data_IF_224886687501
#
_entry.id   IF_224886687501
#
_cell.length_a   1.000
_cell.length_b   1.000
_cell.length_c   1.000
_cell.angle_alpha   90.00
_cell.angle_beta   90.00
_cell.angle_gamma   90.00
#
_symmetry.space_group_name_H-M   'P 1'
#
loop_
_entity.id
_entity.type
_entity.pdbx_description
1 polymer ?
#
# COMPACT_ATOMS: atom_id res chain seq x y z
N UNK A 1 -7.63 -5.72 -3.82
CA UNK A 1 -6.58 -6.49 -3.11
C UNK A 1 -5.44 -6.88 -3.92
N UNK A 2 -4.13 -6.27 -3.62
CA UNK A 2 -2.91 -6.75 -3.91
C UNK A 2 -1.68 -6.13 -3.64
N UNK A 3 -0.88 -6.90 -4.29
CA UNK A 3 0.36 -6.01 -3.84
C UNK A 3 1.15 -5.66 -4.94
N UNK A 4 0.31 -4.99 -5.74
CA UNK A 4 1.13 -4.50 -6.75
C UNK A 4 2.15 -2.90 -6.36
N UNK A 5 2.30 -2.51 -7.29
CA UNK A 5 3.01 -1.01 -7.14
C UNK A 5 1.99 0.27 -7.36
N UNK A 6 1.07 -0.23 -8.23
CA UNK A 6 0.28 1.26 -8.86
C UNK A 6 -1.07 0.20 -9.19
N UNK A 7 -2.06 1.05 -9.03
CA UNK A 7 -3.51 0.86 -9.86
C UNK A 7 -3.27 -0.29 -11.12
N UNK A 8 -3.91 -1.51 -11.46
CA UNK A 8 -4.36 -2.20 -12.59
C UNK A 8 -5.64 -2.45 -12.72
N UNK A 9 -5.73 -2.31 -14.05
CA UNK A 9 -7.26 -3.37 -14.79
C UNK A 9 -6.80 -4.48 -14.99
N UNK A 10 -7.95 -5.75 -14.51
CA UNK A 10 -7.98 -6.62 -14.57
C UNK A 10 -9.44 -7.53 -14.45
N UNK A 11 -9.87 -7.98 -15.23
CA UNK A 11 -11.30 -8.46 -15.62
C UNK A 11 -12.52 -7.45 -15.46
N UNK A 12 -12.32 -6.39 -15.97
CA UNK A 12 -13.26 -5.81 -16.15
C UNK A 12 -13.05 -4.81 -14.81
N UNK A 13 -12.05 -4.73 -14.12
CA UNK A 13 -12.64 -4.05 -12.80
C UNK A 13 -10.81 -3.16 -12.39
N UNK A 14 -10.69 -2.26 -11.63
CA UNK A 14 -10.18 -1.84 -11.26
C UNK A 14 -9.73 -1.87 -9.89
N UNK A 15 -8.28 -2.42 -10.07
CA UNK A 15 -7.67 -3.11 -8.65
C UNK A 15 -6.65 -1.65 -8.10
N UNK A 16 -6.92 -1.34 -6.61
CA UNK A 16 -6.07 -0.80 -5.60
C UNK A 16 -5.40 -1.97 -5.18
N UNK A 17 -4.38 -1.52 -5.09
CA UNK A 17 -3.29 -2.34 -4.44
C UNK A 17 -2.80 -1.48 -3.04
N UNK A 18 -2.79 -2.76 -2.03
CA UNK A 18 -2.81 -2.80 -0.79
C UNK A 18 -1.36 -3.01 -0.49
N UNK A 19 -0.46 -2.67 -0.22
CA UNK A 19 1.21 -2.70 0.41
C UNK A 19 1.46 -2.92 1.37
N UNK A 20 1.25 -2.11 2.65
CA UNK A 20 1.33 -1.09 3.93
C UNK A 20 0.36 -1.23 4.82
N UNK A 21 1.19 -1.70 6.28
CA UNK A 21 0.45 -1.61 7.15
C UNK A 21 0.55 -0.59 8.04
N UNK A 22 1.89 0.38 7.60
CA UNK A 22 2.24 1.63 8.22
C UNK A 22 2.80 2.53 6.82
N UNK A 23 3.17 3.92 7.34
CA UNK A 23 3.32 4.53 6.45
C UNK A 23 4.97 4.71 6.25
N UNK A 24 5.23 4.71 5.08
CA UNK A 24 6.78 4.70 4.29
C UNK A 24 7.02 5.24 3.60
N UNK A 25 8.33 6.14 3.04
CA UNK A 25 8.82 6.74 1.89
C UNK A 25 9.05 5.96 0.91
N UNK A 26 8.65 5.95 -0.28
CA UNK A 26 9.02 5.35 -1.46
C UNK A 26 9.23 6.50 -2.61
N UNK A 27 9.87 6.35 -3.71
CA UNK A 27 10.23 7.28 -4.45
C UNK A 27 9.21 7.51 -5.51
N UNK A 28 8.13 6.02 -6.13
CA UNK A 28 7.71 6.04 -7.21
C UNK A 28 6.59 5.01 -6.93
N UNK A 29 5.61 4.98 -7.39
CA UNK A 29 4.52 4.13 -7.08
C UNK A 29 3.30 5.00 -6.31
N UNK A 30 1.78 4.30 -5.88
CA UNK A 30 0.88 4.27 -5.43
C UNK A 30 1.23 3.57 -4.71
N UNK A 31 1.24 3.74 -3.32
CA UNK A 31 0.78 2.83 -2.41
C UNK A 31 -0.32 3.31 -1.09
N UNK A 32 -1.15 2.01 -0.98
CA UNK A 32 -1.98 2.64 -0.10
C UNK A 32 -1.64 1.71 1.46
N UNK A 33 -1.85 2.41 2.43
CA UNK A 33 -1.57 1.89 3.97
C UNK A 33 -2.78 1.63 4.45
N UNK A 34 -3.06 0.49 5.14
CA UNK A 34 -4.30 -0.05 6.06
C UNK A 34 -4.50 -0.18 7.55
N UNK A 35 -5.07 0.20 8.32
CA UNK A 35 -4.56 0.55 9.48
C UNK A 35 -6.38 -0.61 9.97
N UNK A 36 -5.97 -1.22 11.07
CA UNK A 36 -7.16 -1.73 11.52
C UNK A 36 -6.92 -1.33 12.82
N UNK A 37 -8.02 -0.02 13.35
CA UNK A 37 -8.43 0.47 14.65
C UNK A 37 -8.58 0.06 15.63
N UNK A 38 -9.40 -0.57 15.43
CA UNK A 38 -10.29 -1.76 16.75
C UNK A 38 -8.90 -2.62 17.29
N UNK A 39 -9.22 -2.32 18.37
CA UNK A 39 -8.48 -2.72 19.62
C UNK A 39 -6.97 -2.12 19.57
N UNK A 40 -6.48 -1.01 18.99
CA UNK A 40 -5.60 -0.30 19.11
C UNK A 40 -5.77 0.87 20.41
N UNK A 41 -4.31 0.42 21.41
CA UNK A 41 -4.07 1.21 22.08
C UNK A 41 -3.96 2.61 21.70
N UNK A 42 -4.18 4.03 22.65
CA UNK A 42 -4.30 5.33 22.61
C UNK A 42 -2.59 5.34 22.18
N UNK A 43 -1.72 5.21 22.50
CA UNK A 43 -0.14 4.81 21.84
C UNK A 43 -0.27 4.84 20.30
N UNK A 44 -0.48 3.80 19.86
CA UNK A 44 -0.70 3.51 18.78
C UNK A 44 -1.20 4.40 17.80
N UNK A 45 -2.68 5.14 18.16
CA UNK A 45 -3.15 5.57 17.06
C UNK A 45 -3.05 7.38 17.45
N UNK A 46 -2.43 7.24 18.35
CA UNK A 46 -1.15 8.65 18.88
C UNK A 46 -0.06 8.96 17.35
N UNK A 47 0.40 7.44 17.25
CA UNK A 47 1.07 7.06 16.24
C UNK A 47 0.61 6.96 14.69
N UNK A 48 -0.50 7.06 14.47
CA UNK A 48 -1.28 7.26 13.30
C UNK A 48 -1.49 8.46 13.28
N UNK A 49 -1.87 9.15 13.97
CA UNK A 49 -2.14 10.70 13.64
C UNK A 49 -0.64 11.51 13.53
N UNK A 50 0.56 10.86 14.28
CA UNK A 50 1.83 12.06 13.56
C UNK A 50 2.17 11.42 12.51
N UNK A 51 2.29 10.07 12.09
CA UNK A 51 2.44 9.91 10.54
C UNK A 51 1.67 10.55 9.42
N UNK A 52 0.32 11.06 9.91
CA UNK A 52 -0.45 11.34 8.92
C UNK A 52 -0.06 12.51 8.78
N UNK A 53 0.12 13.64 9.87
CA UNK A 53 1.09 14.31 10.02
C UNK A 53 2.10 14.58 8.95
N UNK A 54 2.68 13.82 8.85
CA UNK A 54 4.24 13.99 8.47
C UNK A 54 4.30 13.70 7.08
N UNK A 55 3.20 12.53 6.97
CA UNK A 55 2.95 12.45 5.12
C UNK A 55 1.37 12.96 4.41
N UNK A 56 1.31 14.13 4.88
CA UNK A 56 -0.39 14.29 4.61
C UNK A 56 0.21 15.08 3.51
N UNK A 57 1.25 16.00 2.97
CA UNK A 57 1.13 16.59 1.29
C UNK A 57 1.15 14.98 0.13
N UNK A 58 1.38 13.68 1.07
CA UNK A 58 1.73 12.74 0.14
C UNK A 58 0.72 12.31 0.04
N UNK A 59 -0.44 12.38 0.34
CA UNK A 59 -1.69 11.70 0.51
C UNK A 59 -2.61 12.39 -0.08
N UNK A 60 -3.34 11.46 -1.14
CA UNK A 60 -3.78 11.75 -2.38
C UNK A 60 -5.45 11.15 -1.91
N UNK A 61 -6.11 11.49 -2.62
CA UNK A 61 -7.94 10.62 -2.93
C UNK A 61 -8.15 9.72 -4.05
N UNK A 62 -8.64 8.56 -3.49
CA UNK A 62 -8.77 8.04 -4.55
C UNK A 62 -9.08 8.14 -6.09
N UNK A 63 -10.51 8.94 -5.87
CA UNK A 63 -10.73 10.00 -6.72
C UNK A 63 -9.29 10.55 -7.61
N UNK A 64 -8.69 11.27 -7.15
CA UNK A 64 -7.82 12.20 -7.93
C UNK A 64 -6.50 11.36 -8.39
N UNK A 65 -6.64 9.86 -8.00
CA UNK A 65 -5.50 8.53 -8.52
C UNK A 65 -6.26 8.14 -9.70
N UNK A 66 -7.87 8.07 -9.66
CA UNK A 66 -8.51 7.51 -10.98
C UNK A 66 -8.67 8.06 -12.30
N UNK A 67 -8.57 9.79 -11.73
CA UNK A 67 -8.70 10.73 -12.79
C UNK A 67 -7.40 11.13 -13.23
N UNK A 68 -6.15 11.26 -12.65
CA UNK A 68 -4.94 12.09 -12.94
C UNK A 68 -4.33 10.74 -12.86
N UNK A 69 -4.25 9.51 -13.04
CA UNK A 69 -3.16 8.18 -13.58
C UNK A 69 -3.74 7.48 -13.97
N UNK A 70 -3.02 7.28 -15.02
CA UNK A 70 -3.26 6.27 -16.36
C UNK A 70 -3.18 4.95 -15.70
N UNK A 71 -4.63 4.20 -15.71
CA UNK A 71 -4.88 2.80 -15.29
C UNK A 71 -4.79 1.73 -16.45
N UNK A 72 -2.89 0.74 -16.54
CA UNK A 72 -3.27 -0.29 -17.53
C UNK A 72 -3.58 -1.62 -17.14
N UNK A 73 -3.95 -2.31 -17.88
CA UNK A 73 -4.25 -3.55 -17.46
C UNK A 73 -2.58 -4.12 -17.14
N UNK A 74 -3.02 -5.24 -16.39
CA UNK A 74 -2.20 -6.60 -15.29
C UNK A 74 -0.70 -6.99 -16.59
N UNK A 75 0.26 -6.65 -15.75
CA UNK A 75 0.98 -7.11 -16.79
C UNK A 75 2.27 -8.38 -15.74
N UNK A 76 3.39 -8.97 -16.50
CA UNK A 76 3.51 -9.71 -15.93
C UNK A 76 5.02 -9.03 -15.34
N UNK A 77 5.38 -7.80 -15.25
CA UNK A 77 6.28 -6.70 -14.32
C UNK A 77 5.62 -6.72 -12.81
N UNK A 78 4.00 -6.77 -13.18
CA UNK A 78 2.94 -6.22 -11.59
C UNK A 78 3.13 -7.92 -10.79
N UNK A 79 2.86 -8.59 -11.44
CA UNK A 79 3.26 -10.22 -10.89
C UNK A 79 4.42 -10.45 -10.50
N UNK A 80 5.37 -10.41 -10.98
CA UNK A 80 6.70 -10.50 -10.34
C UNK A 80 6.85 -9.59 -9.26
N UNK A 81 6.84 -8.25 -9.18
CA UNK A 81 6.68 -7.16 -8.22
C UNK A 81 5.84 -8.16 -6.92
N UNK A 82 4.56 -8.29 -7.09
CA UNK A 82 3.61 -9.03 -6.41
C UNK A 82 4.35 -10.24 -5.45
N UNK A 83 5.05 -11.48 -6.23
CA UNK A 83 5.61 -12.18 -5.60
C UNK A 83 7.05 -12.43 -4.65
N UNK A 84 7.64 -10.91 -5.57
CA UNK A 84 8.83 -10.49 -4.29
C UNK A 84 8.40 -10.10 -3.04
N UNK A 85 7.27 -8.99 -3.24
CA UNK A 85 6.32 -8.05 -2.12
C UNK A 85 6.16 -9.31 -1.20
N UNK A 86 5.62 -10.43 -1.66
CA UNK A 86 4.71 -11.34 -0.68
C UNK A 86 6.15 -11.75 -0.01
N UNK A 87 6.87 -12.52 -0.26
CA UNK A 87 8.17 -12.77 -0.62
C UNK A 87 8.80 -12.30 1.09
N UNK A 88 9.13 -11.33 0.60
CA UNK A 88 9.64 -9.97 1.67
C UNK A 88 8.92 -9.85 2.46
N UNK A 89 7.50 -9.44 2.99
CA UNK A 89 6.75 -9.69 3.64
C UNK A 89 7.19 -11.61 4.73
N UNK A 90 6.66 -12.19 4.21
CA UNK A 90 6.95 -13.64 4.83
C UNK A 90 8.32 -13.92 5.62
N UNK A 91 9.61 -13.39 4.70
CA UNK A 91 10.98 -13.20 5.03
C UNK A 91 11.03 -12.59 6.77
N UNK A 92 10.33 -10.89 6.26
CA UNK A 92 10.52 -9.99 7.85
C UNK A 92 9.30 -10.92 9.06
N UNK A 93 8.55 -11.46 8.79
CA UNK A 93 7.46 -12.11 9.77
C UNK A 93 8.41 -13.34 10.18
N UNK A 94 9.14 -13.96 9.21
CA UNK A 94 10.41 -14.62 10.25
C UNK A 94 11.30 -14.29 11.17
N UNK A 95 11.79 -13.18 10.64
CA UNK A 95 12.84 -12.78 11.12
C UNK A 95 12.50 -11.63 12.30
N UNK A 96 11.15 -11.61 12.58
CA UNK A 96 10.54 -10.86 13.81
C UNK A 96 10.58 -12.51 14.94
N UNK A 97 10.15 -12.85 14.29
CA UNK A 97 10.16 -14.24 15.37
C UNK A 97 11.33 -14.53 15.70
N UNK A 98 12.57 -13.95 15.35
CA UNK A 98 13.66 -14.62 16.32
C UNK A 98 14.40 -14.22 16.95
#
# INVERSE_FOLDING_TARGET
>A
DGFFKRPVKYMNMIWIPQQLWKFRHFRSGIWTVCYHVNGMKKEELERICSDLNQYNESIISLDYVLKNTSINSFTILDNIFSKVWVRLIKLKRILSRL
#
